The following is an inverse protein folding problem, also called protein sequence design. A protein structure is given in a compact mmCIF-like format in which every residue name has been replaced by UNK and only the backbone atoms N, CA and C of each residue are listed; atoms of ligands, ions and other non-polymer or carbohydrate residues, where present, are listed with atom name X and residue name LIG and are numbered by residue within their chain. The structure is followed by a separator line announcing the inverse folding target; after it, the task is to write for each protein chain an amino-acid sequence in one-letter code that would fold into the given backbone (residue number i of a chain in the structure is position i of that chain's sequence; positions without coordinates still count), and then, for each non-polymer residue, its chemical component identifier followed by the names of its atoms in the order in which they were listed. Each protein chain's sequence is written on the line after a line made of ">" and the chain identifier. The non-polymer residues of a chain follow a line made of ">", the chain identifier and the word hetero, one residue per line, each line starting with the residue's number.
data_IF_369347627913
#
_entry.id   IF_369347627913
#
_cell.length_a   1.000
_cell.length_b   1.000
_cell.length_c   1.000
_cell.angle_alpha   90.00
_cell.angle_beta   90.00
_cell.angle_gamma   90.00
#
_symmetry.space_group_name_H-M   'P 1'
#
loop_
_entity.id
_entity.type
_entity.pdbx_description
1 polymer ?
#
# COMPACT_ATOMS: atom_id res chain seq x y z
N UNK A 1 -9.50 8.18 -2.20
CA UNK A 1 -7.97 7.94 -2.39
C UNK A 1 -7.86 7.36 -0.78
N UNK A 2 -6.74 6.64 -0.25
CA UNK A 2 -6.22 7.13 0.72
C UNK A 2 -5.43 8.43 1.24
N UNK A 3 -5.32 8.68 2.61
CA UNK A 3 -4.82 9.31 3.10
C UNK A 3 -3.58 9.87 3.16
N UNK A 4 -2.87 10.52 3.03
CA UNK A 4 -1.26 10.98 3.32
C UNK A 4 -1.23 10.17 4.49
N UNK A 5 0.62 9.20 4.29
CA UNK A 5 1.16 8.77 5.61
C UNK A 5 2.58 9.33 5.61
N UNK A 6 2.26 10.56 6.73
CA UNK A 6 3.49 10.95 7.64
C UNK A 6 4.45 10.24 8.44
N UNK A 7 5.59 10.12 8.47
CA UNK A 7 6.61 9.29 9.51
C UNK A 7 7.53 10.76 9.57
N UNK A 8 8.31 10.43 11.09
CA UNK A 8 9.28 11.14 11.34
C UNK A 8 9.70 12.65 11.74
N UNK A 9 10.07 13.65 11.90
CA UNK A 9 10.59 14.78 11.96
C UNK A 9 10.06 14.66 13.48
N UNK A 10 10.88 16.39 13.89
CA UNK A 10 11.00 16.56 15.80
C UNK A 10 9.87 17.37 15.75
N UNK A 11 8.97 17.84 15.10
CA UNK A 11 8.01 18.66 15.43
C UNK A 11 6.51 18.52 14.52
N UNK A 12 5.81 18.34 15.17
CA UNK A 12 4.39 17.91 14.58
C UNK A 12 4.19 19.11 13.36
N UNK A 13 3.55 18.79 11.88
CA UNK A 13 3.49 19.14 11.10
C UNK A 13 2.34 20.30 12.03
N UNK A 14 2.05 21.10 11.02
CA UNK A 14 0.71 21.81 11.64
C UNK A 14 0.04 20.71 10.82
N UNK A 15 -1.31 21.41 11.81
CA UNK A 15 -2.53 20.30 10.93
C UNK A 15 -3.58 21.15 10.51
N UNK A 16 -3.76 20.62 9.60
CA UNK A 16 -4.33 21.89 8.56
C UNK A 16 -5.57 21.74 9.36
N UNK A 17 -6.71 23.03 9.23
CA UNK A 17 -7.39 22.89 9.72
C UNK A 17 -9.14 21.82 9.17
N UNK A 18 -8.81 20.25 9.73
CA UNK A 18 -9.84 19.66 9.47
C UNK A 18 -10.89 19.85 10.14
N UNK A 19 -12.18 19.61 9.16
CA UNK A 19 -13.43 20.01 9.75
C UNK A 19 -13.57 18.60 10.81
N UNK A 20 -14.31 19.38 12.37
CA UNK A 20 -14.29 18.96 13.21
C UNK A 20 -15.44 17.82 13.24
N UNK A 21 -15.39 16.11 13.15
CA UNK A 21 -16.69 16.13 12.76
C UNK A 21 -17.69 14.93 13.65
N UNK A 22 -18.58 15.28 13.94
CA UNK A 22 -19.85 14.92 15.09
C UNK A 22 -20.57 13.78 14.20
N UNK A 23 -20.49 12.64 14.83
CA UNK A 23 -21.58 11.61 15.10
C UNK A 23 -22.22 11.26 16.00
N UNK A 24 -23.52 11.20 15.39
CA UNK A 24 -24.96 10.63 16.70
C UNK A 24 -25.89 9.65 15.59
N UNK A 25 -26.49 9.12 16.54
CA UNK A 25 -27.30 8.05 15.88
C UNK A 25 -28.48 8.64 16.32
N UNK A 26 -29.74 8.56 15.43
CA UNK A 26 -31.30 8.37 16.08
C UNK A 26 -31.78 7.08 16.70
N UNK A 27 -32.22 7.23 17.83
CA UNK A 27 -32.49 6.57 19.17
C UNK A 27 -33.47 6.57 19.48
N UNK A 28 -34.97 5.95 18.47
CA UNK A 28 -36.14 5.99 18.45
C UNK A 28 -36.91 7.03 17.80
N UNK A 29 -37.06 8.12 18.27
CA UNK A 29 -36.84 10.39 17.92
C UNK A 29 -35.79 10.99 18.63
N UNK A 30 -35.12 10.07 19.29
CA UNK A 30 -34.02 11.25 20.13
C UNK A 30 -32.77 11.37 19.29
N UNK A 31 -31.82 11.68 18.88
CA UNK A 31 -30.44 12.00 18.28
C UNK A 31 -29.29 12.10 19.74
N UNK A 32 -28.66 11.20 19.84
CA UNK A 32 -27.68 10.91 20.60
C UNK A 32 -26.34 10.99 20.44
N UNK A 33 -25.20 11.35 20.49
CA UNK A 33 -23.74 11.17 20.28
C UNK A 33 -23.40 9.99 20.01
N UNK A 34 -23.08 9.63 19.14
CA UNK A 34 -21.97 8.10 19.07
C UNK A 34 -20.92 8.64 19.21
N UNK A 35 -19.97 8.07 19.80
CA UNK A 35 -18.40 8.23 20.32
C UNK A 35 -17.36 7.62 19.34
N UNK A 36 -16.82 7.89 19.05
CA UNK A 36 -16.01 7.82 17.72
C UNK A 36 -14.88 7.06 18.83
N UNK A 37 -14.40 5.77 18.62
CA UNK A 37 -13.56 5.00 19.21
C UNK A 37 -12.06 4.94 18.82
N UNK A 38 -12.17 5.01 17.35
CA UNK A 38 -11.30 4.83 15.85
C UNK A 38 -11.79 5.57 14.87
N UNK A 39 -10.63 6.53 14.11
CA UNK A 39 -10.88 6.76 12.85
C UNK A 39 -9.64 6.07 11.88
N UNK A 40 -9.55 5.80 10.72
CA UNK A 40 -8.24 5.71 10.51
C UNK A 40 -8.76 6.86 8.77
N UNK A 41 -9.45 7.59 8.58
CA UNK A 41 -10.11 7.70 7.11
C UNK A 41 -9.38 9.63 7.29
N UNK A 42 -8.79 10.06 8.31
CA UNK A 42 -8.52 11.12 8.70
C UNK A 42 -9.38 12.09 8.45
N UNK A 43 -10.48 12.21 9.05
CA UNK A 43 -11.67 12.66 9.45
C UNK A 43 -12.53 12.64 7.80
N UNK A 44 -12.28 11.80 6.99
CA UNK A 44 -13.30 11.49 5.73
C UNK A 44 -12.47 12.29 4.30
N UNK A 45 -10.88 12.39 4.71
CA UNK A 45 -10.27 12.63 3.61
C UNK A 45 -9.80 11.32 3.03
N UNK A 46 -9.68 10.49 3.33
CA UNK A 46 -9.31 9.50 2.89
C UNK A 46 -10.32 7.46 3.22
N UNK A 47 -9.85 7.00 2.14
CA UNK A 47 -10.33 5.54 2.35
C UNK A 47 -10.13 4.86 3.60
N UNK A 48 -10.78 4.58 4.94
CA UNK A 48 -10.42 3.93 6.26
C UNK A 48 -11.73 3.01 6.54
N UNK A 49 -11.31 2.65 7.94
CA UNK A 49 -12.79 2.34 8.40
C UNK A 49 -12.71 3.47 9.78
N UNK A 50 -13.98 3.52 9.96
CA UNK A 50 -14.98 4.43 11.42
C UNK A 50 -15.43 3.41 12.24
N UNK A 51 -14.76 3.89 13.30
CA UNK A 51 -15.51 2.76 14.53
C UNK A 51 -16.41 3.32 15.33
N UNK A 52 -17.60 3.31 15.60
CA UNK A 52 -18.03 4.19 16.59
C UNK A 52 -18.92 3.20 17.71
N UNK A 53 -18.76 4.01 18.88
CA UNK A 53 -19.83 3.11 19.96
C UNK A 53 -21.10 3.63 19.85
N UNK A 54 -22.08 2.89 19.77
CA UNK A 54 -23.37 3.24 19.56
C UNK A 54 -23.80 2.81 20.28
N UNK A 55 -25.20 3.67 21.06
CA UNK A 55 -26.10 3.01 22.64
C UNK A 55 -26.61 1.87 22.66
N UNK A 56 -26.36 0.51 23.54
CA UNK A 56 -27.39 -0.39 23.62
C UNK A 56 -28.69 -0.41 23.00
N UNK A 57 -29.44 0.64 23.66
CA UNK A 57 -30.69 1.15 23.32
C UNK A 57 -31.24 1.41 21.63
N UNK A 58 -29.99 1.28 21.07
CA UNK A 58 -30.09 1.88 19.57
C UNK A 58 -31.46 1.41 18.92
N UNK A 59 -32.85 1.98 19.06
CA UNK A 59 -34.04 1.51 18.56
C UNK A 59 -34.50 2.05 16.89
N UNK A 60 -34.85 1.39 16.47
CA UNK A 60 -35.38 1.92 14.96
C UNK A 60 -36.07 2.65 14.83
N UNK A 61 -36.24 4.52 14.10
CA UNK A 61 -36.76 5.42 14.45
C UNK A 61 -36.68 5.77 12.89
N UNK A 62 -37.62 6.95 13.18
CA UNK A 62 -37.83 8.16 11.69
C UNK A 62 -37.49 9.73 12.24
N UNK A 63 -36.65 9.79 11.20
CA UNK A 63 -36.17 11.22 11.40
C UNK A 63 -36.68 11.99 11.13
N UNK A 64 -36.94 13.32 11.85
CA UNK A 64 -38.01 13.90 11.12
C UNK A 64 -37.60 14.85 9.91
N UNK A 65 -38.80 15.23 9.54
CA UNK A 65 -38.83 15.81 8.05
C UNK A 65 -39.83 15.61 7.08
N UNK A 66 -39.98 16.92 6.38
CA UNK A 66 -41.50 16.87 5.01
C UNK A 66 -41.62 15.89 4.54
N UNK A 67 -40.53 15.01 4.04
CA UNK A 67 -41.08 13.29 3.53
C UNK A 67 -40.77 12.68 4.61
N UNK A 68 -41.92 11.35 4.50
CA UNK A 68 -41.67 10.16 5.76
C UNK A 68 -40.48 8.84 5.38
N UNK A 69 -40.07 9.21 6.46
CA UNK A 69 -38.50 8.30 6.12
C UNK A 69 -39.21 7.13 6.22
N UNK A 70 -38.66 5.60 6.18
CA UNK A 70 -38.85 4.39 6.52
C UNK A 70 -37.94 4.65 7.82
N UNK A 71 -38.89 3.33 8.83
CA UNK A 71 -38.45 3.69 10.23
C UNK A 71 -37.08 2.40 9.73
N UNK A 72 -36.19 3.16 10.73
CA UNK A 72 -34.35 2.12 10.22
C UNK A 72 -33.58 2.79 11.39
N UNK A 73 -32.23 1.99 11.46
CA UNK A 73 -31.14 2.84 12.28
C UNK A 73 -31.16 4.02 11.58
N UNK A 74 -30.47 5.29 11.75
CA UNK A 74 -30.02 5.85 11.79
C UNK A 74 -28.98 6.72 12.29
N UNK A 75 -27.77 6.96 11.44
CA UNK A 75 -26.65 6.94 11.74
C UNK A 75 -26.57 8.76 10.71
N UNK A 76 -26.17 9.93 11.57
CA UNK A 76 -25.98 10.90 11.38
C UNK A 76 -24.80 11.18 11.38
N UNK A 77 -24.12 12.26 10.46
CA UNK A 77 -22.82 12.56 10.40
C UNK A 77 -22.68 14.10 9.99
N UNK A 78 -22.64 15.06 11.08
CA UNK A 78 -22.22 16.24 10.86
C UNK A 78 -21.07 17.26 10.71
N UNK A 79 -20.42 18.25 10.23
CA UNK A 79 -19.85 18.96 10.57
C UNK A 79 -19.91 19.68 11.28
N UNK A 80 -19.50 19.55 12.67
CA UNK A 80 -19.63 20.36 13.96
C UNK A 80 -18.79 21.83 13.73
N UNK A 81 -17.53 21.57 13.12
CA UNK A 81 -17.12 23.24 13.20
C UNK A 81 -15.77 22.93 11.75
N UNK A 82 -15.32 23.65 11.07
CA UNK A 82 -14.62 23.91 9.79
C UNK A 82 -15.11 23.21 8.78
N UNK A 83 -14.45 23.29 7.84
CA UNK A 83 -14.88 23.04 6.52
C UNK A 83 -13.60 22.52 5.57
N UNK A 84 -13.75 21.01 4.78
CA UNK A 84 -12.78 20.63 3.89
C UNK A 84 -11.90 21.50 3.17
N UNK A 85 -10.69 21.39 3.03
CA UNK A 85 -10.14 22.83 2.97
C UNK A 85 -9.50 22.58 1.16
N UNK A 86 -10.56 21.62 0.50
CA UNK A 86 -10.73 21.55 -1.27
C UNK A 86 -12.52 21.24 -1.05
N UNK A 87 -12.85 20.58 -2.45
CA UNK A 87 -13.94 20.02 -2.52
C UNK A 87 -14.72 18.88 -1.68
N UNK A 88 -15.82 18.96 -1.11
CA UNK A 88 -16.25 17.94 -0.22
C UNK A 88 -16.24 16.37 -0.50
N UNK A 89 -15.30 15.93 0.37
CA UNK A 89 -15.29 14.25 0.09
C UNK A 89 -16.68 13.57 -0.82
N UNK A 90 -16.02 12.75 -1.64
CA UNK A 90 -17.54 12.19 -2.69
C UNK A 90 -17.56 11.14 -1.70
N UNK A 91 -18.28 10.45 -0.80
CA UNK A 91 -18.28 8.63 -0.68
C UNK A 91 -18.50 7.87 -1.84
N UNK A 92 -17.38 6.89 -2.25
CA UNK A 92 -17.51 5.79 -3.23
C UNK A 92 -18.43 4.47 -3.07
N UNK A 93 -18.60 4.69 -1.66
CA UNK A 93 -19.17 3.65 -1.16
C UNK A 93 -19.31 3.74 0.74
N UNK A 94 -20.03 2.94 1.22
CA UNK A 94 -20.22 2.96 2.88
C UNK A 94 -20.89 1.37 3.26
N UNK A 95 -20.42 0.70 3.70
CA UNK A 95 -19.78 -1.21 4.49
C UNK A 95 -20.08 -0.85 5.63
N UNK A 96 -21.00 -1.52 5.96
CA UNK A 96 -20.86 -2.20 8.00
C UNK A 96 -20.23 -3.54 8.01
N UNK A 97 -19.68 -3.57 9.32
CA UNK A 97 -18.59 -4.88 9.57
C UNK A 97 -18.09 -4.99 8.71
N UNK A 98 -17.33 -3.97 8.22
CA UNK A 98 -16.02 -4.06 7.42
C UNK A 98 -14.33 -3.75 8.18
N UNK A 99 -13.44 -5.24 8.01
CA UNK A 99 -12.11 -4.61 9.17
C UNK A 99 -11.36 -5.13 7.90
N UNK A 100 -9.92 -4.51 7.82
CA UNK A 100 -8.64 -4.45 7.37
C UNK A 100 -8.48 -5.95 7.70
N UNK A 101 -8.01 -6.54 6.49
CA UNK A 101 -7.41 -8.04 6.27
C UNK A 101 -6.63 -8.15 5.80
N UNK A 102 -5.04 -8.92 5.56
CA UNK A 102 -4.22 -9.54 5.23
C UNK A 102 -4.41 -11.06 4.91
N UNK A 103 -3.64 -10.98 3.56
CA UNK A 103 -3.93 -12.32 3.26
C UNK A 103 -2.81 -13.21 3.08
N UNK A 104 -3.05 -13.71 4.41
CA UNK A 104 -1.54 -14.41 5.31
C UNK A 104 -1.93 -15.63 5.80
N UNK A 105 -1.27 -16.91 5.95
CA UNK A 105 -1.70 -17.89 6.31
C UNK A 105 -0.61 -18.09 7.74
N UNK A 106 -1.33 -18.15 8.91
CA UNK A 106 -0.27 -18.43 10.37
C UNK A 106 0.28 -19.45 10.69
N UNK A 107 1.42 -19.60 10.41
CA UNK A 107 2.24 -21.21 11.33
C UNK A 107 2.46 -20.73 12.83
N UNK A 108 1.94 -22.18 13.52
CA UNK A 108 2.45 -21.58 15.00
C UNK A 108 3.49 -23.28 15.75
N UNK A 109 3.98 -23.01 16.74
CA UNK A 109 4.18 -23.85 17.60
C UNK A 109 5.49 -24.74 16.42
N UNK A 110 6.06 -24.12 15.65
CA UNK A 110 7.09 -25.08 15.18
C UNK A 110 8.20 -24.97 15.26
N UNK A 111 9.20 -26.18 15.54
CA UNK A 111 10.32 -26.14 16.47
C UNK A 111 11.36 -26.16 14.43
N UNK A 112 11.93 -25.34 15.16
CA UNK A 112 13.38 -24.67 13.86
C UNK A 112 14.25 -25.95 13.32
N UNK A 113 14.60 -26.43 12.40
CA UNK A 113 15.96 -27.05 11.78
C UNK A 113 17.20 -26.72 11.59
N UNK A 114 18.16 -27.28 12.34
CA UNK A 114 19.58 -27.03 12.11
C UNK A 114 19.94 -26.93 10.25
N UNK A 115 20.50 -25.48 9.70
CA UNK A 115 21.31 -25.95 9.23
C UNK A 115 22.54 -26.28 8.70
N UNK A 116 23.06 -27.37 8.49
CA UNK A 116 24.38 -28.12 8.73
C UNK A 116 24.79 -27.35 7.50
N UNK A 117 26.28 -26.09 7.96
CA UNK A 117 26.91 -25.32 7.24
C UNK A 117 28.71 -26.01 7.65
N UNK A 118 29.01 -26.39 6.73
CA UNK A 118 30.29 -27.12 6.31
C UNK A 118 31.18 -25.82 6.36
N UNK A 119 32.08 -25.49 7.07
CA UNK A 119 33.27 -24.64 7.08
C UNK A 119 32.78 -23.32 8.18
N UNK A 120 33.30 -23.37 9.55
CA UNK A 120 32.93 -22.14 10.01
C UNK A 120 32.23 -20.65 10.08
N UNK A 121 31.34 -20.67 10.37
CA UNK A 121 30.77 -19.01 10.85
C UNK A 121 30.52 -19.90 12.00
N UNK A 122 30.57 -19.09 13.31
CA UNK A 122 30.36 -19.33 14.88
C UNK A 122 28.49 -19.11 15.02
N UNK A 123 27.78 -18.18 13.71
CA UNK A 123 26.41 -18.55 13.60
C UNK A 123 25.55 -19.62 13.96
N UNK A 124 24.95 -19.88 14.73
CA UNK A 124 23.95 -20.87 14.26
C UNK A 124 23.14 -20.54 12.91
N UNK A 125 22.90 -21.32 12.47
CA UNK A 125 21.82 -21.21 11.27
C UNK A 125 20.37 -22.42 11.47
N UNK A 126 19.17 -21.77 11.40
CA UNK A 126 18.15 -22.75 11.17
C UNK A 126 17.12 -22.33 10.03
N UNK A 127 16.34 -23.56 9.87
CA UNK A 127 15.17 -23.21 8.76
C UNK A 127 13.61 -23.53 9.39
N UNK A 128 12.98 -22.29 8.98
CA UNK A 128 11.18 -22.41 9.28
C UNK A 128 10.97 -23.19 7.42
N UNK A 129 9.76 -24.05 7.96
CA UNK A 129 9.46 -24.65 6.98
C UNK A 129 8.72 -24.48 5.66
N UNK A 130 8.04 -22.96 6.13
CA UNK A 130 7.59 -22.25 4.69
C UNK A 130 8.14 -21.27 4.41
N UNK A 131 7.97 -21.27 2.79
CA UNK A 131 8.11 -19.19 2.83
C UNK A 131 7.09 -18.93 1.71
N UNK A 132 7.06 -18.04 1.18
CA UNK A 132 7.96 -17.00 1.61
C UNK A 132 7.11 -16.57 3.21
N UNK A 133 8.04 -15.52 3.80
CA UNK A 133 7.25 -15.24 5.41
C UNK A 133 7.24 -13.70 5.02
N UNK A 134 6.03 -13.50 5.61
CA UNK A 134 5.58 -11.83 5.87
C UNK A 134 6.90 -11.33 6.93
N UNK A 135 7.25 -9.91 6.35
CA UNK A 135 8.26 -9.27 7.31
C UNK A 135 7.94 -8.84 8.75
N UNK A 136 8.45 -9.20 9.74
CA UNK A 136 8.67 -8.89 11.06
C UNK A 136 7.08 -9.69 11.85
N UNK A 137 6.80 -10.87 11.28
CA UNK A 137 5.72 -11.42 11.64
C UNK A 137 6.26 -12.86 12.77
N UNK A 138 7.80 -13.10 12.42
CA UNK A 138 8.20 -13.69 13.10
C UNK A 138 8.37 -13.72 14.71
N UNK A 139 7.99 -14.65 15.52
CA UNK A 139 8.37 -15.14 17.46
C UNK A 139 8.48 -16.46 17.70
N UNK A 140 9.83 -16.09 17.61
CA UNK A 140 10.90 -17.21 18.43
C UNK A 140 11.22 -17.27 19.63
N UNK A 141 10.56 -18.16 20.50
CA UNK A 141 11.27 -18.47 21.55
C UNK A 141 12.20 -19.92 22.05
N UNK A 142 12.82 -19.63 22.79
CA UNK A 142 14.42 -20.56 22.68
C UNK A 142 14.34 -20.93 24.49
N UNK A 143 14.06 -22.30 24.31
CA UNK A 143 13.64 -23.02 26.04
C UNK A 143 15.35 -23.01 26.43
N UNK A 144 15.71 -22.11 27.75
CA UNK A 144 17.04 -21.83 28.34
C UNK A 144 17.09 -23.61 29.47
N UNK A 145 16.06 -23.88 29.96
CA UNK A 145 16.57 -25.11 29.91
C UNK A 145 16.52 -26.40 29.37
N UNK A 146 18.02 -26.63 29.03
CA UNK A 146 18.00 -28.01 28.02
C UNK A 146 18.26 -29.80 29.01
N UNK A 147 17.82 -29.36 29.97
CA UNK A 147 18.01 -30.85 30.99
C UNK A 147 16.73 -31.10 31.60
N UNK A 148 15.40 -30.10 31.72
CA UNK A 148 14.70 -31.17 32.69
C UNK A 148 13.71 -31.79 31.39
N UNK A 149 13.92 -33.11 31.57
CA UNK A 149 12.86 -34.09 30.73
C UNK A 149 12.44 -34.26 29.62
N UNK A 150 13.84 -34.67 28.97
CA UNK A 150 13.75 -35.63 27.63
C UNK A 150 12.65 -36.76 27.37
N UNK A 151 12.16 -37.39 28.01
CA UNK A 151 11.43 -38.34 27.75
C UNK A 151 9.75 -38.25 28.55
N UNK A 152 9.41 -37.41 29.17
CA UNK A 152 8.15 -37.42 30.04
C UNK A 152 8.49 -38.22 31.34
N UNK A 153 9.00 -39.03 31.36
CA UNK A 153 9.40 -39.80 32.25
C UNK A 153 9.15 -40.40 33.88
N UNK A 154 9.77 -38.83 34.24
CA UNK A 154 9.66 -38.15 35.84
C UNK A 154 8.01 -38.22 36.28
N UNK A 155 7.68 -38.87 36.32
CA UNK A 155 6.10 -39.32 38.04
C UNK A 155 7.47 -39.23 38.92
N UNK A 156 6.82 -38.11 39.53
CA UNK A 156 7.42 -37.52 40.76
C UNK A 156 7.48 -39.04 41.71
N UNK A 157 8.55 -39.07 42.45
CA UNK A 157 9.09 -39.24 43.42
C UNK A 157 10.12 -38.16 43.79
N UNK A 158 9.17 -37.27 44.44
CA UNK A 158 9.48 -36.32 45.51
C UNK A 158 8.53 -36.26 46.96
N UNK A 159 8.61 -36.44 47.81
CA UNK A 159 8.03 -36.90 48.96
C UNK A 159 7.50 -35.05 49.40
N UNK A 160 6.93 -34.84 49.23
CA UNK A 160 6.30 -33.48 49.96
C UNK A 160 7.19 -32.08 49.22
N UNK A 161 6.31 -31.23 48.62
CA UNK A 161 6.27 -29.82 48.25
C UNK A 161 4.99 -29.52 47.43
N UNK A 162 4.04 -28.65 47.97
CA UNK A 162 3.21 -28.14 47.16
C UNK A 162 3.26 -27.64 45.67
N UNK A 163 2.00 -28.08 44.96
CA UNK A 163 1.72 -27.70 43.54
C UNK A 163 2.74 -25.94 42.93
N UNK A 164 3.73 -26.71 42.46
CA UNK A 164 4.64 -25.45 41.79
C UNK A 164 4.72 -26.00 40.04
N UNK A 165 4.29 -25.18 39.20
CA UNK A 165 3.77 -25.04 37.71
C UNK A 165 5.51 -25.28 37.48
N UNK A 166 6.29 -26.49 36.62
CA UNK A 166 6.95 -26.16 36.11
C UNK A 166 7.13 -25.28 35.42
N UNK A 167 7.37 -23.99 35.09
CA UNK A 167 8.01 -23.07 34.28
C UNK A 167 9.42 -23.38 33.84
N UNK A 168 9.14 -23.89 32.90
CA UNK A 168 10.25 -23.74 31.85
C UNK A 168 10.79 -22.42 31.16
N UNK A 169 12.06 -21.77 31.52
CA UNK A 169 12.29 -20.82 31.40
C UNK A 169 12.61 -19.94 29.98
N UNK A 170 11.08 -20.15 29.43
CA UNK A 170 11.60 -19.98 27.51
C UNK A 170 12.08 -18.53 27.57
N UNK A 171 12.49 -17.96 26.88
CA UNK A 171 12.87 -16.55 26.85
C UNK A 171 12.49 -16.25 24.61
N UNK A 172 11.86 -15.35 24.48
CA UNK A 172 11.65 -14.94 23.51
C UNK A 172 12.34 -13.98 23.11
N UNK A 173 12.86 -14.18 21.70
CA UNK A 173 14.17 -13.38 21.03
C UNK A 173 13.37 -12.37 19.63
N UNK A 174 14.18 -11.75 19.57
CA UNK A 174 13.99 -10.12 19.27
C UNK A 174 14.49 -10.14 17.25
N UNK A 175 13.92 -10.21 16.21
CA UNK A 175 14.17 -9.70 15.14
C UNK A 175 14.90 -8.59 14.86
N UNK A 176 15.86 -8.65 13.99
CA UNK A 176 16.70 -7.64 13.81
C UNK A 176 17.28 -7.62 12.34
N UNK A 177 17.19 -6.42 11.54
CA UNK A 177 18.23 -6.37 10.52
C UNK A 177 19.40 -7.09 10.36
N UNK A 178 20.54 -6.31 11.68
CA UNK A 178 21.66 -6.83 11.08
C UNK A 178 22.02 -7.23 12.69
N UNK A 179 23.25 -8.17 13.16
CA UNK A 179 23.42 -8.49 14.48
C UNK A 179 24.88 -7.66 15.11
N UNK A 180 25.41 -6.84 14.02
CA UNK A 180 26.68 -5.94 13.99
C UNK A 180 26.83 -4.86 14.95
N UNK A 181 25.26 -4.28 15.56
CA UNK A 181 24.65 -3.39 16.24
C UNK A 181 24.54 -3.83 17.42
N UNK A 182 24.76 -5.06 17.96
CA UNK A 182 23.87 -6.18 18.95
C UNK A 182 25.09 -6.68 20.12
N UNK A 183 25.50 -6.99 21.28
CA UNK A 183 26.49 -7.70 21.94
C UNK A 183 26.37 -8.85 22.53
N UNK A 184 27.24 -9.80 23.06
CA UNK A 184 26.90 -11.06 23.41
C UNK A 184 25.48 -11.70 24.06
N UNK A 185 24.68 -10.84 25.08
CA UNK A 185 23.77 -11.00 25.56
C UNK A 185 22.76 -10.69 24.92
N UNK A 186 22.54 -9.99 24.18
CA UNK A 186 21.67 -9.70 23.14
C UNK A 186 20.39 -10.36 22.60
N UNK A 187 19.75 -11.03 23.23
CA UNK A 187 18.69 -12.12 22.77
C UNK A 187 18.20 -11.83 20.98
N UNK A 188 18.91 -11.56 20.19
CA UNK A 188 18.74 -11.11 18.73
C UNK A 188 18.59 -12.22 17.61
N UNK A 189 18.00 -12.08 16.36
CA UNK A 189 18.81 -13.31 15.44
C UNK A 189 17.73 -12.37 14.25
N UNK A 190 18.33 -12.99 13.26
CA UNK A 190 17.79 -12.26 11.59
C UNK A 190 17.42 -13.34 11.17
N UNK A 191 16.30 -12.58 10.12
CA UNK A 191 15.08 -13.72 8.88
C UNK A 191 15.55 -13.38 7.69
N UNK A 192 16.18 -14.27 7.07
CA UNK A 192 15.84 -14.56 5.68
C UNK A 192 14.07 -14.72 4.89
N UNK A 193 13.29 -13.78 4.48
CA UNK A 193 12.26 -13.97 4.79
C UNK A 193 11.68 -14.67 3.72
N UNK A 194 12.78 -15.03 2.08
CA UNK A 194 12.46 -15.58 1.27
C UNK A 194 12.75 -17.10 1.26
N UNK A 195 14.18 -17.11 1.82
CA UNK A 195 14.56 -19.11 2.17
C UNK A 195 14.13 -19.20 3.38
N UNK A 196 13.72 -18.79 4.49
CA UNK A 196 12.81 -19.23 5.89
C UNK A 196 14.95 -19.54 6.59
N UNK A 197 15.29 -18.71 6.10
CA UNK A 197 16.76 -18.91 7.33
C UNK A 197 16.67 -18.25 8.28
N UNK A 198 16.76 -18.37 9.42
CA UNK A 198 16.98 -17.74 10.74
C UNK A 198 18.05 -18.11 11.08
N UNK A 199 19.07 -16.73 11.47
CA UNK A 199 20.50 -16.66 11.78
C UNK A 199 20.67 -16.07 13.28
N UNK A 200 21.70 -16.52 14.14
CA UNK A 200 20.90 -16.30 15.39
C UNK A 200 22.99 -15.66 16.17
N UNK A 201 22.80 -15.10 16.73
CA UNK A 201 24.62 -14.82 17.30
C UNK A 201 25.42 -15.92 17.28
N UNK A 202 26.55 -15.06 17.48
CA UNK A 202 28.02 -16.01 17.64
C UNK A 202 27.98 -16.06 19.11
N UNK A 203 27.62 -15.08 20.23
CA UNK A 203 28.17 -14.86 21.24
C UNK A 203 29.06 -13.75 21.50
N UNK A 204 28.81 -12.77 20.46
CA UNK A 204 29.85 -11.64 20.05
C UNK A 204 29.03 -10.54 19.27
N UNK A 205 28.43 -10.91 18.39
CA UNK A 205 27.23 -10.34 17.70
C UNK A 205 25.72 -10.57 17.77
N UNK A 206 25.43 -10.59 19.13
CA UNK A 206 24.10 -11.13 19.55
C UNK A 206 24.39 -12.35 20.43
N UNK A 207 23.39 -13.19 21.18
CA UNK A 207 23.68 -14.15 21.79
C UNK A 207 23.58 -15.54 21.22
N UNK A 208 24.54 -16.43 21.32
CA UNK A 208 24.52 -17.60 21.48
C UNK A 208 23.19 -18.43 21.36
N UNK A 209 22.72 -19.37 20.75
CA UNK A 209 21.33 -19.92 21.33
C UNK A 209 22.15 -21.15 22.27
N UNK A 210 21.21 -21.78 23.18
CA UNK A 210 21.77 -22.89 23.89
C UNK A 210 21.38 -24.10 23.09
N UNK A 211 22.78 -24.87 23.54
CA UNK A 211 22.82 -26.31 22.44
C UNK A 211 21.51 -26.97 23.59
N UNK A 212 20.35 -27.64 22.73
CA UNK A 212 19.28 -28.29 23.23
C UNK A 212 18.30 -29.09 21.61
N UNK A 213 17.80 -30.40 21.84
CA UNK A 213 17.13 -30.39 20.95
C UNK A 213 15.30 -30.02 20.63
N UNK A 214 15.42 -29.16 19.83
CA UNK A 214 14.41 -28.67 19.41
C UNK A 214 13.79 -27.87 20.81
N UNK A 215 14.98 -26.62 21.23
CA UNK A 215 14.47 -26.01 22.20
C UNK A 215 14.54 -24.48 21.62
N UNK A 216 14.55 -24.57 20.03
CA UNK A 216 14.40 -22.93 19.14
C UNK A 216 12.83 -23.70 18.54
N UNK A 217 11.55 -23.00 18.87
CA UNK A 217 10.45 -23.11 18.10
C UNK A 217 9.87 -21.44 17.70
N UNK A 218 9.81 -21.49 16.86
CA UNK A 218 9.14 -20.35 16.45
C UNK A 218 6.99 -20.10 16.91
N UNK A 219 6.54 -19.71 18.04
CA UNK A 219 5.84 -19.68 18.49
C UNK A 219 4.70 -18.96 17.38
N UNK A 220 4.96 -18.11 16.64
CA UNK A 220 4.25 -18.00 15.31
C UNK A 220 4.92 -17.02 14.12
N UNK A 221 4.58 -17.24 13.39
CA UNK A 221 5.22 -16.74 11.88
C UNK A 221 3.88 -16.62 10.80
N UNK A 222 3.99 -15.75 9.74
CA UNK A 222 3.12 -15.88 9.14
C UNK A 222 3.47 -15.60 7.48
N UNK A 223 3.16 -16.62 6.94
CA UNK A 223 3.16 -16.93 5.25
C UNK A 223 2.54 -16.25 4.08
N UNK A 224 2.87 -15.94 3.21
CA UNK A 224 2.05 -15.25 2.14
C UNK A 224 2.74 -14.41 1.61
N UNK A 225 1.81 -13.48 1.07
CA UNK A 225 2.44 -12.09 0.05
C UNK A 225 2.70 -12.61 -1.26
N UNK A 226 2.90 -12.05 -2.12
CA UNK A 226 2.83 -12.78 -3.65
C UNK A 226 1.43 -12.16 -4.22
N UNK A 227 1.98 -12.15 -5.71
CA UNK A 227 0.40 -11.65 -6.72
C UNK A 227 -0.75 -12.76 -6.18
N UNK A 228 -0.49 -14.00 -5.34
CA UNK A 228 -1.39 -14.71 -5.25
C UNK A 228 -2.29 -14.23 -4.60
N UNK A 229 -2.05 -13.30 -3.91
CA UNK A 229 -3.02 -13.52 -2.56
C UNK A 229 -3.73 -11.53 -2.91
N UNK A 230 -3.73 -11.62 -4.65
CA UNK A 230 -4.49 -10.18 -5.45
C UNK A 230 -5.65 -10.74 -6.10
N UNK A 231 -6.84 -11.42 -4.95
CA UNK A 231 -8.19 -11.23 -5.18
C UNK A 231 -9.09 -10.71 -5.99
N UNK A 232 -10.06 -10.60 -6.72
CA UNK A 232 -11.08 -9.91 -7.05
C UNK A 232 -12.37 -9.86 -5.69
N UNK A 233 -13.08 -8.61 -5.89
CA UNK A 233 -13.93 -8.27 -5.23
C UNK A 233 -14.69 -9.46 -5.46
N UNK A 234 -15.55 -10.09 -3.97
CA UNK A 234 -16.51 -11.19 -4.14
C UNK A 234 -15.28 -12.32 -3.77
N UNK A 235 -14.22 -12.92 -4.27
CA UNK A 235 -13.73 -14.01 -3.76
C UNK A 235 -13.44 -14.06 -3.13
N UNK A 236 -13.11 -14.17 -1.67
CA UNK A 236 -13.39 -14.68 -0.69
C UNK A 236 -14.72 -14.51 0.03
N UNK A 237 -15.31 -15.82 0.20
CA UNK A 237 -16.49 -16.11 0.33
C UNK A 237 -16.63 -16.91 1.52
N UNK A 238 -15.72 -17.64 1.89
CA UNK A 238 -16.07 -18.58 3.32
C UNK A 238 -15.02 -18.67 4.18
N UNK A 239 -15.44 -19.18 5.32
CA UNK A 239 -14.36 -18.82 6.07
C UNK A 239 -13.30 -20.42 6.58
N UNK A 240 -12.28 -20.38 6.48
CA UNK A 240 -11.07 -21.63 6.85
C UNK A 240 -11.96 -22.04 8.50
N UNK A 241 -11.88 -21.73 9.15
CA UNK A 241 -12.46 -22.19 10.94
C UNK A 241 -13.95 -21.80 10.95
N UNK A 242 -14.83 -22.38 11.13
CA UNK A 242 -16.22 -22.06 11.46
C UNK A 242 -16.09 -21.09 12.89
N UNK A 243 -16.78 -20.01 12.84
CA UNK A 243 -16.95 -19.29 13.88
C UNK A 243 -18.33 -19.27 14.25
N UNK A 244 -18.52 -19.57 15.57
CA UNK A 244 -20.61 -19.46 16.01
C UNK A 244 -20.83 -18.56 15.75
N UNK A 245 -22.32 -17.77 15.23
CA UNK A 245 -22.90 -16.91 14.85
C UNK A 245 -22.05 -16.54 13.61
N UNK A 246 -21.49 -16.49 12.89
CA UNK A 246 -21.11 -16.20 11.82
C UNK A 246 -21.73 -16.93 10.64
N UNK A 247 -22.24 -16.09 9.77
CA UNK A 247 -23.13 -16.75 8.41
C UNK A 247 -22.55 -16.28 7.20
N UNK A 248 -21.87 -15.85 7.01
CA UNK A 248 -20.72 -15.66 5.66
C UNK A 248 -19.96 -14.39 6.26
N UNK A 249 -18.93 -14.29 4.77
CA UNK A 249 -17.80 -13.49 4.74
C UNK A 249 -17.75 -12.71 3.69
N UNK A 250 -17.22 -11.79 3.37
CA UNK A 250 -17.24 -11.10 2.10
C UNK A 250 -16.31 -10.30 2.26
N UNK A 251 -15.29 -10.04 0.71
CA UNK A 251 -14.08 -8.70 0.97
C UNK A 251 -15.31 -8.60 -0.33
N UNK A 252 -15.50 -6.90 0.23
CA UNK A 252 -16.40 -6.02 -0.72
C UNK A 252 -15.74 -5.36 -1.76
N UNK A 253 -13.93 -5.62 -1.60
CA UNK A 253 -13.02 -4.89 -2.33
C UNK A 253 -12.27 -5.67 -2.84
N UNK A 254 -11.25 -5.45 -4.05
CA UNK A 254 -10.43 -5.95 -4.23
C UNK A 254 -9.21 -6.25 -3.37
N UNK A 255 -8.27 -7.75 -3.39
CA UNK A 255 -7.53 -7.09 -2.38
C UNK A 255 -5.93 -6.07 -3.40
N UNK A 256 -5.36 -6.13 -2.69
CA UNK A 256 -4.63 -4.70 -3.06
C UNK A 256 -3.06 -5.46 -2.37
N UNK A 257 -2.20 -4.68 -3.61
CA UNK A 257 -0.95 -4.96 -2.40
C UNK A 257 -0.33 -6.43 -2.91
N UNK A 258 1.04 -6.48 -2.26
CA UNK A 258 1.27 -7.98 -2.58
C UNK A 258 1.99 -8.50 -3.70
N UNK A 259 3.68 -8.73 -3.87
CA UNK A 259 4.24 -8.95 -4.81
C UNK A 259 4.76 -9.97 -4.95
N UNK A 260 5.26 -10.66 -6.04
CA UNK A 260 5.90 -12.18 -6.05
C UNK A 260 7.84 -11.40 -5.98
N UNK A 261 8.22 -12.38 -5.51
CA UNK A 261 9.86 -12.11 -5.09
C UNK A 261 10.46 -11.15 -6.59
N UNK A 262 11.47 -10.39 -6.08
CA UNK A 262 11.99 -9.37 -7.25
C UNK A 262 13.33 -10.36 -8.64
N UNK A 263 12.83 -10.68 -9.45
CA UNK A 263 13.69 -11.41 -10.25
C UNK A 263 15.17 -10.55 -10.07
N UNK A 264 16.02 -11.51 -10.05
CA UNK A 264 17.73 -11.54 -9.76
C UNK A 264 18.15 -9.50 -10.83
N UNK A 265 17.77 -10.05 -12.12
CA UNK A 265 17.74 -9.09 -12.52
C UNK A 265 17.25 -7.95 -12.62
N UNK A 266 16.31 -7.44 -11.85
CA UNK A 266 15.84 -6.57 -11.43
C UNK A 266 16.23 -5.91 -10.47
N UNK A 267 16.67 -7.16 -9.03
CA UNK A 267 17.34 -6.68 -8.41
C UNK A 267 18.99 -6.40 -8.51
N UNK A 268 19.38 -6.33 -9.27
CA UNK A 268 20.83 -6.04 -9.85
C UNK A 268 21.06 -4.80 -10.51
N UNK A 269 19.41 -3.94 -11.13
CA UNK A 269 19.45 -2.91 -11.40
C UNK A 269 19.29 -1.95 -10.34
N UNK A 270 18.22 -2.37 -9.36
CA UNK A 270 18.27 -1.62 -8.19
C UNK A 270 19.58 -1.33 -7.46
N UNK A 271 20.12 -2.51 -6.90
CA UNK A 271 21.27 -2.46 -6.62
C UNK A 271 22.50 -1.28 -6.79
N UNK A 272 22.54 -1.13 -8.32
CA UNK A 272 23.21 -0.06 -9.03
C UNK A 272 22.62 1.53 -8.28
N UNK A 273 21.37 1.25 -8.07
CA UNK A 273 21.24 2.52 -7.58
C UNK A 273 21.06 3.01 -6.26
N UNK A 274 20.96 1.62 -5.40
CA UNK A 274 20.81 1.83 -3.80
C UNK A 274 22.39 2.76 -3.61
N UNK A 275 23.37 1.97 -4.18
CA UNK A 275 24.73 1.87 -4.08
C UNK A 275 25.47 3.41 -4.58
N UNK A 276 24.46 3.60 -5.37
CA UNK A 276 25.17 5.28 -5.82
C UNK A 276 24.26 6.03 -4.63
N UNK A 277 23.13 5.83 -4.07
CA UNK A 277 22.21 6.88 -3.47
C UNK A 277 22.65 6.37 -1.40
N UNK A 278 24.27 5.42 -1.38
CA UNK A 278 24.97 5.29 -0.55
C UNK A 278 23.89 5.08 0.73
N UNK A 279 22.38 4.12 0.42
CA UNK A 279 21.30 4.20 1.59
C UNK A 279 20.96 5.31 1.78
N UNK A 280 20.99 6.51 1.38
CA UNK A 280 20.66 7.93 1.90
C UNK A 280 20.07 8.51 1.05
N UNK A 281 18.97 9.22 1.41
CA UNK A 281 18.28 10.29 0.21
C UNK A 281 18.70 11.61 1.05
N UNK A 282 19.19 12.17 -0.13
CA UNK A 282 19.88 13.57 0.15
C UNK A 282 19.24 14.78 -0.84
N UNK A 283 18.62 14.81 -1.97
CA UNK A 283 17.80 15.14 -2.91
C UNK A 283 16.72 14.63 -2.79
N UNK A 284 15.42 15.30 -3.46
CA UNK A 284 14.26 15.09 -3.34
C UNK A 284 13.79 13.75 -4.14
N UNK A 285 14.75 13.88 -5.62
CA UNK A 285 14.96 12.79 -6.41
C UNK A 285 14.82 11.60 -5.98
N UNK A 286 15.66 11.21 -4.90
CA UNK A 286 16.24 10.22 -4.43
C UNK A 286 15.05 9.45 -3.31
N UNK A 287 14.38 10.28 -2.59
CA UNK A 287 13.13 9.73 -2.08
C UNK A 287 12.22 8.79 -3.13
N UNK A 288 12.19 9.43 -4.46
CA UNK A 288 11.39 8.84 -5.43
C UNK A 288 12.10 7.29 -5.95
N UNK A 289 12.89 7.40 -6.00
CA UNK A 289 14.18 6.59 -6.36
C UNK A 289 13.63 5.40 -5.51
N UNK A 290 13.81 5.28 -4.06
CA UNK A 290 13.87 4.65 -3.08
C UNK A 290 12.71 4.41 -2.93
N UNK A 291 11.42 5.23 -2.82
CA UNK A 291 10.46 4.57 -2.28
C UNK A 291 9.65 3.50 -3.59
N UNK A 292 10.13 3.20 -4.74
CA UNK A 292 9.60 1.84 -5.33
C UNK A 292 10.76 0.89 -4.76
N UNK A 293 11.40 0.85 -3.55
CA UNK A 293 12.07 -0.20 -2.82
C UNK A 293 10.95 -0.74 -1.46
N UNK A 294 10.50 -0.10 -0.77
CA UNK A 294 9.60 0.41 0.25
C UNK A 294 9.49 -0.97 0.67
N UNK A 295 9.44 -1.74 1.92
CA UNK A 295 9.47 -3.15 2.01
C UNK A 295 8.30 -3.45 2.24
N UNK A 296 7.06 -4.31 1.70
CA UNK A 296 6.00 -4.33 1.90
C UNK A 296 4.87 -3.58 1.02
N UNK A 297 5.27 -2.00 0.41
CA UNK A 297 5.01 -1.88 -0.39
C UNK A 297 4.62 -1.90 -1.92
N UNK A 298 3.21 -1.47 -2.61
CA UNK A 298 3.39 -2.26 -4.07
C UNK A 298 3.43 -0.92 -4.50
N UNK A 299 4.46 -0.03 -5.33
CA UNK A 299 4.98 1.29 -5.81
C UNK A 299 5.29 0.16 -7.29
N UNK A 300 4.79 0.91 -8.38
CA UNK A 300 5.53 1.09 -9.80
C UNK A 300 6.11 2.40 -10.11
N UNK A 301 5.50 3.44 -9.43
CA UNK A 301 6.73 4.74 -9.43
C UNK A 301 6.37 5.54 -8.31
N UNK A 302 7.53 6.47 -8.44
CA UNK A 302 7.29 7.59 -7.01
C UNK A 302 7.95 9.22 -7.70
N UNK A 303 7.62 10.27 -7.05
CA UNK A 303 8.03 10.99 -7.43
C UNK A 303 8.53 11.86 -6.06
N UNK A 304 9.58 12.35 -5.27
CA UNK A 304 9.94 12.92 -3.85
C UNK A 304 9.80 14.00 -4.67
N UNK A 305 9.22 15.31 -3.53
CA UNK A 305 8.97 16.64 -3.86
C UNK A 305 9.16 17.52 -2.78
N UNK A 306 10.36 18.05 -2.54
CA UNK A 306 10.27 19.47 -1.50
C UNK A 306 9.43 19.96 -1.28
N UNK A 307 9.28 19.89 0.29
CA UNK A 307 8.37 20.80 1.21
C UNK A 307 6.76 20.82 0.43
N UNK A 308 6.40 19.26 -0.36
CA UNK A 308 5.19 19.00 -0.36
C UNK A 308 4.66 18.41 0.35
N UNK A 309 3.67 18.78 0.75
CA UNK A 309 2.34 18.50 1.63
C UNK A 309 1.02 18.39 1.08
N UNK A 310 0.53 17.25 0.47
CA UNK A 310 -1.26 17.16 -0.11
C UNK A 310 -2.03 18.27 0.75
N UNK A 311 -2.03 18.37 1.91
CA UNK A 311 -2.69 18.91 2.65
C UNK A 311 -2.86 20.42 2.85
N UNK A 312 -1.39 20.85 2.38
CA UNK A 312 -1.27 22.37 2.45
C UNK A 312 -0.56 22.85 1.07
N UNK A 313 -2.01 22.83 0.21
CA UNK A 313 -1.57 22.78 -1.45
C UNK A 313 -1.00 24.36 -1.73
N UNK A 314 0.11 24.23 -2.34
CA UNK A 314 0.90 25.54 -2.92
C UNK A 314 1.71 25.99 -2.16
N UNK A 315 1.85 25.73 -0.58
CA UNK A 315 2.71 26.14 0.45
C UNK A 315 3.53 25.13 0.82
N UNK A 316 5.25 25.18 0.40
CA UNK A 316 6.04 24.63 0.76
C UNK A 316 6.21 24.41 2.00
N UNK A 317 6.29 23.33 3.18
CA UNK A 317 6.78 23.13 4.77
C UNK A 317 8.31 23.03 4.40
N UNK A 318 9.68 23.65 4.95
CA UNK A 318 10.27 23.49 5.67
C UNK A 318 11.02 21.96 6.17
N UNK A 319 11.59 20.96 6.07
CA UNK A 319 12.03 20.27 6.63
C UNK A 319 10.34 19.12 6.14
N UNK A 320 9.91 19.22 4.91
CA UNK A 320 8.92 17.95 4.62
C UNK A 320 9.70 17.70 3.24
N UNK A 321 9.53 16.39 2.92
CA UNK A 321 9.72 15.82 1.70
C UNK A 321 8.21 14.95 1.17
N UNK A 322 7.42 15.48 0.22
CA UNK A 322 6.29 14.62 -0.38
C UNK A 322 6.79 13.94 -1.34
N UNK A 323 6.03 12.73 -1.14
CA UNK A 323 6.72 11.03 -1.97
C UNK A 323 5.39 11.25 -2.80
N UNK A 324 4.93 11.13 -3.75
CA UNK A 324 3.79 11.26 -4.49
C UNK A 324 4.05 9.62 -5.37
N UNK A 325 3.36 8.43 -4.58
CA UNK A 325 3.23 6.93 -5.35
C UNK A 325 2.03 6.76 -5.89
N UNK A 326 3.13 5.89 -7.03
CA UNK A 326 2.23 5.54 -7.84
C UNK A 326 2.00 3.71 -8.13
N UNK A 327 1.22 2.96 -7.63
CA UNK A 327 0.87 1.69 -7.86
C UNK A 327 1.10 1.14 -9.01
N UNK A 328 1.25 -0.29 -9.18
CA UNK A 328 0.90 -0.69 -10.77
C UNK A 328 -0.36 -0.97 -10.37
N UNK A 329 -0.68 -0.39 -12.31
CA UNK A 329 -1.93 -0.25 -12.70
C UNK A 329 -2.62 -1.88 -12.90
N UNK A 330 -3.97 -1.81 -12.90
CA UNK A 330 -4.63 -2.96 -12.82
C UNK A 330 -5.51 -2.90 -14.32
N UNK A 331 -6.62 -4.00 -14.24
CA UNK A 331 -7.48 -4.05 -15.72
C UNK A 331 -8.35 -3.57 -15.29
N UNK A 332 -9.11 -2.65 -14.43
CA UNK A 332 -10.14 -1.58 -13.65
C UNK A 332 -10.84 -0.46 -14.67
N UNK A 333 -9.74 0.11 -15.63
CA UNK A 333 -9.97 1.33 -16.40
C UNK A 333 -9.72 2.34 -15.95
N UNK A 334 -9.45 2.59 -14.52
CA UNK A 334 -9.26 3.33 -13.52
C UNK A 334 -7.65 4.11 -13.00
N UNK A 335 -7.43 5.36 -12.93
CA UNK A 335 -6.35 5.75 -12.38
C UNK A 335 -5.88 4.70 -11.39
N UNK A 336 -4.83 3.99 -11.24
CA UNK A 336 -4.10 3.25 -9.79
C UNK A 336 -3.80 4.34 -8.74
N UNK A 337 -4.50 3.88 -7.84
CA UNK A 337 -4.07 4.23 -6.63
C UNK A 337 -3.65 3.27 -5.61
N UNK A 338 -2.88 4.20 -4.47
CA UNK A 338 -2.12 3.25 -3.71
C UNK A 338 -2.67 3.04 -2.45
N UNK A 339 -3.22 2.27 -1.44
CA UNK A 339 -3.49 1.44 -0.16
C UNK A 339 -3.12 2.72 0.69
N UNK A 340 -3.72 2.83 1.88
CA UNK A 340 -2.85 3.54 3.03
C UNK A 340 -1.70 2.65 3.69
N UNK A 341 -2.00 1.30 3.44
CA UNK A 341 -1.08 0.20 4.25
C UNK A 341 0.66 0.37 2.86
N UNK A 342 0.17 1.22 1.61
CA UNK A 342 1.23 0.78 0.78
C UNK A 342 1.98 2.65 1.61
N UNK A 343 1.64 3.61 1.47
CA UNK A 343 1.77 4.95 1.65
C UNK A 343 2.31 4.69 3.21
N UNK A 344 1.51 3.99 4.13
CA UNK A 344 2.14 4.09 5.52
C UNK A 344 3.85 3.01 5.59
N UNK A 345 3.93 1.76 4.88
CA UNK A 345 4.99 1.55 4.72
C UNK A 345 6.28 2.05 3.84
N UNK A 346 5.91 2.93 2.95
CA UNK A 346 6.77 4.06 2.16
C UNK A 346 7.36 5.24 2.62
N UNK A 347 6.48 5.72 3.61
CA UNK A 347 6.64 7.00 4.79
C UNK A 347 7.37 6.44 6.01
N UNK A 348 7.65 5.14 6.41
CA UNK A 348 8.20 4.75 7.29
C UNK A 348 9.43 3.89 7.30
N UNK A 349 9.92 3.41 5.55
CA UNK A 349 10.91 2.87 5.27
C UNK A 349 11.54 4.18 5.02
N UNK A 350 10.90 5.15 4.29
CA UNK A 350 11.85 6.74 3.74
C UNK A 350 12.51 6.95 5.15
N UNK A 351 11.78 7.41 6.63
CA UNK A 351 11.73 7.43 7.55
C UNK A 351 13.27 7.00 8.10
N UNK A 352 12.64 5.90 8.59
CA UNK A 352 13.97 5.17 9.11
C UNK A 352 15.01 4.64 8.55
N UNK A 353 15.28 4.83 7.73
CA UNK A 353 16.67 4.28 6.54
C UNK A 353 16.84 5.18 5.60
N UNK A 354 16.33 5.86 5.28
CA UNK A 354 16.80 6.97 3.91
C UNK A 354 16.92 8.57 4.32
N UNK A 355 16.11 9.02 5.25
CA UNK A 355 15.91 9.99 5.23
C UNK A 355 16.87 10.82 6.23
N UNK A 356 17.67 12.20 6.30
CA UNK A 356 18.24 12.45 7.39
C UNK A 356 17.72 12.85 8.74
N UNK A 357 18.13 12.62 9.40
CA UNK A 357 17.51 13.28 10.81
C UNK A 357 16.42 14.62 10.91
N UNK A 358 15.86 14.85 11.42
CA UNK A 358 15.00 16.30 11.30
C UNK A 358 14.12 16.18 9.94
N UNK A 359 14.04 14.97 9.32
CA UNK A 359 13.33 15.61 7.96
C UNK A 359 11.86 14.71 8.18
N UNK A 360 10.55 15.15 7.92
CA UNK A 360 8.92 14.74 7.73
C UNK A 360 9.18 13.89 6.43
N UNK A 361 8.72 12.73 6.37
CA UNK A 361 8.39 12.19 4.66
C UNK A 361 6.86 11.69 5.07
N UNK A 362 6.25 12.45 3.99
CA UNK A 362 4.89 12.68 3.56
C UNK A 362 4.65 11.96 2.52
N UNK A 363 4.37 10.33 2.33
CA UNK A 363 4.00 9.61 1.05
C UNK A 363 2.17 10.09 0.73
N UNK A 364 1.77 10.21 -0.43
CA UNK A 364 0.37 10.35 -0.83
C UNK A 364 0.64 10.09 -2.33
N UNK A 365 -0.62 9.51 -2.49
CA UNK A 365 -1.31 9.64 -3.89
C UNK A 365 -0.68 10.24 -4.81
N UNK A 366 -0.37 9.71 -6.34
CA UNK A 366 -0.09 10.81 -7.02
C UNK A 366 -1.50 11.33 -7.49
N UNK A 367 -1.57 12.92 -7.77
CA UNK A 367 -2.91 13.21 -8.30
C UNK A 367 -2.96 12.54 -10.34
N UNK A 368 -3.80 12.82 -10.69
CA UNK A 368 -4.41 12.60 -12.21
C UNK A 368 -5.33 13.48 -12.66
N UNK A 369 -4.84 14.06 -13.81
CA UNK A 369 -5.76 14.68 -14.61
C UNK A 369 -6.24 13.43 -15.91
N UNK A 370 -7.56 13.67 -15.80
CA UNK A 370 -8.23 12.59 -17.20
C UNK A 370 -8.15 13.58 -18.48
N UNK A 371 -7.57 12.65 -19.31
CA UNK A 371 -7.55 13.37 -20.59
C UNK A 371 -7.99 11.98 -21.72
N UNK A 372 -8.75 12.74 -22.57
CA UNK A 372 -9.79 12.76 -23.82
C UNK A 372 -9.20 13.57 -25.05
N UNK A 373 -8.12 12.26 -25.75
CA UNK A 373 -8.61 12.89 -27.20
C UNK A 373 -9.12 13.13 -28.22
N UNK A 374 -9.69 13.78 -28.77
CA UNK A 374 -10.79 13.82 -30.07
C UNK A 374 -9.99 14.35 -31.72
N UNK A 375 -10.28 13.34 -32.19
CA UNK A 375 -9.50 13.61 -33.82
C UNK A 375 -10.38 13.02 -34.78
N UNK A 376 -10.04 14.01 -36.00
CA UNK A 376 -10.96 13.36 -36.83
C UNK A 376 -9.48 12.92 -37.95
N UNK A 377 -9.76 11.96 -38.45
CA UNK A 377 -8.80 11.12 -39.16
C UNK A 377 -9.06 10.93 -40.12
N UNK A 378 -8.07 10.89 -41.40
CA UNK A 378 -8.05 10.44 -43.15
C UNK A 378 -7.97 8.60 -42.71
N UNK A 379 -8.78 7.88 -42.99
CA UNK A 379 -8.29 6.57 -43.23
C UNK A 379 -7.99 6.11 -44.41
N UNK A 380 -6.39 4.81 -44.61
CA UNK A 380 -6.63 4.22 -45.67
C UNK A 380 -7.66 3.02 -46.11
N UNK A 381 -8.03 3.43 -47.14
CA UNK A 381 -9.59 2.96 -47.93
C UNK A 381 -9.19 1.70 -47.76
N UNK A 382 -7.83 0.75 -48.31
CA UNK A 382 -7.56 -0.20 -48.62
C UNK A 382 -7.83 -1.54 -47.11
N UNK A 383 -7.49 -0.69 -46.29
CA UNK A 383 -7.55 -1.36 -44.51
C UNK A 383 -8.71 -1.09 -43.78
N UNK A 384 -8.88 -2.26 -43.19
CA UNK A 384 -10.00 -2.32 -42.35
C UNK A 384 -10.30 -1.01 -41.22
N UNK A 385 -11.14 -0.36 -41.33
CA UNK A 385 -11.52 0.90 -40.87
C UNK A 385 -11.70 0.66 -39.18
N UNK A 386 -12.60 -0.60 -38.60
CA UNK A 386 -12.37 -0.63 -37.33
C UNK A 386 -11.31 -1.25 -36.63
N UNK A 387 -10.02 -1.76 -37.35
CA UNK A 387 -8.60 -2.04 -36.71
C UNK A 387 -7.93 -1.17 -37.10
N UNK A 388 -7.81 -0.20 -37.66
CA UNK A 388 -7.29 1.09 -37.78
C UNK A 388 -7.61 2.17 -36.45
N UNK A 389 -8.61 2.33 -36.33
CA UNK A 389 -9.47 3.22 -35.14
C UNK A 389 -8.96 2.27 -33.92
N UNK A 390 -8.55 1.50 -33.85
CA UNK A 390 -8.23 0.73 -32.28
C UNK A 390 -7.13 0.80 -32.43
N UNK A 391 -5.98 0.41 -33.62
CA UNK A 391 -4.41 0.66 -33.45
C UNK A 391 -4.44 2.15 -33.34
N UNK A 392 -5.03 2.99 -33.68
CA UNK A 392 -4.41 4.63 -33.36
C UNK A 392 -5.27 4.76 -32.16
N UNK A 393 -6.21 4.41 -31.35
CA UNK A 393 -6.05 4.52 -30.24
C UNK A 393 -5.94 4.24 -29.35
N UNK A 394 -5.51 2.96 -29.73
CA UNK A 394 -4.63 2.37 -28.33
C UNK A 394 -2.86 2.75 -28.39
N UNK A 395 -2.82 3.62 -29.75
CA UNK A 395 -1.10 4.01 -29.75
C UNK A 395 -1.07 5.21 -28.92
N UNK A 396 -2.24 6.52 -29.20
CA UNK A 396 -2.41 7.27 -28.13
C UNK A 396 -2.63 7.02 -26.73
N UNK A 397 -3.12 6.13 -26.08
CA UNK A 397 -3.80 5.51 -25.21
C UNK A 397 -2.40 4.82 -24.20
N UNK A 398 -1.27 4.54 -25.03
CA UNK A 398 0.25 4.24 -24.67
C UNK A 398 0.55 5.15 -24.08
N UNK A 399 0.96 5.94 -25.52
CA UNK A 399 1.74 7.34 -25.62
C UNK A 399 1.47 7.80 -23.83
N UNK A 400 0.12 8.40 -23.50
CA UNK A 400 -0.80 8.78 -22.73
C UNK A 400 -0.54 7.89 -20.86
N UNK A 401 -0.36 7.11 -21.25
CA UNK A 401 0.00 6.50 -19.86
C UNK A 401 1.03 6.32 -19.29
N UNK A 402 0.71 6.71 -17.35
CA UNK A 402 1.76 6.73 -16.75
C UNK A 402 2.32 6.02 -16.27
N UNK A 403 2.39 4.64 -16.48
CA UNK A 403 3.80 3.64 -16.22
C UNK A 403 4.20 3.14 -17.29
N UNK A 404 3.85 3.15 -18.55
CA UNK A 404 4.26 2.44 -19.93
C UNK A 404 4.61 3.33 -21.29
N UNK A 405 3.83 4.76 -20.61
CA UNK A 405 3.79 5.81 -21.75
C UNK A 405 4.85 6.24 -21.95
N UNK A 406 4.55 7.83 -22.60
CA UNK A 406 5.84 9.03 -22.85
C UNK A 406 6.83 8.63 -23.99
N UNK A 407 8.12 9.44 -24.28
CA UNK A 407 8.76 9.67 -25.63
C UNK A 407 9.54 8.10 -25.14
N UNK A 408 10.02 7.52 -24.25
CA UNK A 408 11.12 6.66 -24.19
C UNK A 408 10.11 5.35 -23.67
N UNK A 409 9.12 5.68 -23.29
CA UNK A 409 8.12 4.09 -22.71
C UNK A 409 8.37 3.96 -21.19
N UNK A 410 8.67 4.97 -20.76
CA UNK A 410 9.04 4.87 -18.93
C UNK A 410 7.81 5.57 -18.77
N UNK A 411 6.84 5.95 -18.84
CA UNK A 411 5.67 6.35 -18.83
C UNK A 411 5.46 7.96 -18.64
N UNK A 412 4.64 8.57 -18.89
CA UNK A 412 4.28 10.11 -18.79
C UNK A 412 4.89 10.62 -17.81
N UNK A 413 5.62 11.83 -17.80
CA UNK A 413 6.27 12.62 -16.82
C UNK A 413 4.83 13.02 -15.87
N UNK A 414 5.22 13.42 -14.66
CA UNK A 414 4.90 14.49 -13.91
C UNK A 414 4.87 15.47 -14.11
N UNK A 415 3.63 16.45 -15.00
CA UNK A 415 3.38 17.64 -15.00
C UNK A 415 3.69 17.89 -16.78
N UNK A 416 4.77 18.55 -16.79
CA UNK A 416 4.71 19.17 -18.87
C UNK A 416 3.91 19.34 -18.99
N UNK A 417 3.48 19.17 -20.80
CA UNK A 417 2.50 19.53 -21.60
C UNK A 417 2.63 18.83 -22.59
N UNK A 418 0.93 18.66 -22.39
CA UNK A 418 0.08 17.77 -23.83
C UNK A 418 0.57 18.86 -25.11
N UNK A 419 1.54 18.29 -25.70
CA UNK A 419 1.80 19.10 -27.08
C UNK A 419 0.79 18.32 -28.42
N UNK A 420 -0.12 19.30 -28.59
CA UNK A 420 -0.81 19.18 -29.68
C UNK A 420 0.10 18.29 -30.67
N UNK A 421 1.29 18.83 -31.55
CA UNK A 421 2.26 17.61 -32.67
C UNK A 421 2.83 16.66 -32.05
N UNK A 422 2.81 16.82 -31.42
CA UNK A 422 2.86 15.07 -30.62
C UNK A 422 1.96 14.00 -30.71
N UNK A 423 1.03 14.64 -30.35
CA UNK A 423 -0.30 13.60 -30.59
C UNK A 423 -0.83 13.25 -31.62
N UNK A 424 -0.82 14.32 -32.79
CA UNK A 424 -1.03 14.24 -34.22
C UNK A 424 -0.15 13.06 -34.95
N UNK A 425 1.28 12.97 -34.64
CA UNK A 425 2.32 12.32 -34.95
C UNK A 425 2.47 11.03 -34.45
N UNK A 426 1.88 10.87 -32.80
CA UNK A 426 1.38 9.64 -32.53
C UNK A 426 -0.32 8.84 -32.95
N UNK A 427 -0.57 9.64 -33.85
CA UNK A 427 -1.80 9.34 -34.73
C UNK A 427 -0.94 8.77 -35.92
N UNK A 428 -0.05 9.90 -36.80
CA UNK A 428 -0.19 9.50 -38.14
C UNK A 428 1.05 8.30 -38.03
N UNK A 429 1.83 7.54 -37.26
CA UNK A 429 2.39 6.86 -36.62
C UNK A 429 1.90 5.26 -36.61
N UNK A 430 0.29 5.41 -36.47
CA UNK A 430 -0.43 4.03 -36.57
C UNK A 430 -0.73 3.90 -37.92
N UNK A 431 0.01 2.45 -38.63
CA UNK A 431 -0.21 2.16 -39.84
C UNK A 431 -1.55 2.34 -40.37
N UNK A 432 -2.05 2.95 -41.15
CA UNK A 432 -3.49 3.02 -41.93
C UNK A 432 -4.34 4.49 -41.62
N UNK A 433 -3.70 5.35 -40.99
CA UNK A 433 -3.97 6.73 -40.60
C UNK A 433 -3.54 7.51 -41.78
N UNK A 434 -3.66 8.26 -42.78
CA UNK A 434 -3.37 8.77 -43.56
C UNK A 434 -3.04 10.76 -43.39
N UNK A 435 -4.35 10.98 -42.15
CA UNK A 435 -4.30 12.13 -41.93
C UNK A 435 -4.80 12.99 -40.87
N UNK A 436 -4.43 13.87 -40.27
CA UNK A 436 -5.11 13.91 -38.81
C UNK A 436 -6.11 15.84 -39.34
N UNK A 437 -7.11 15.77 -39.82
CA UNK A 437 -7.81 17.02 -40.36
C UNK A 437 -7.88 17.84 -38.61
N UNK A 438 -8.09 17.49 -37.79
CA UNK A 438 -8.50 18.10 -36.55
C UNK A 438 -8.18 17.48 -35.20
N UNK A 439 -7.65 17.98 -34.00
CA UNK A 439 -7.27 17.46 -33.03
C UNK A 439 -7.80 18.45 -31.64
N UNK A 440 -8.78 17.47 -30.68
CA UNK A 440 -8.92 18.60 -29.50
C UNK A 440 -8.31 17.81 -28.14
N UNK A 441 -8.54 18.80 -27.67
CA UNK A 441 -7.95 17.84 -26.34
C UNK A 441 -9.40 18.08 -24.93
N UNK A 442 -9.23 17.05 -24.22
CA UNK A 442 -11.13 17.46 -23.33
C UNK A 442 -10.17 16.58 -21.79
N UNK A 443 -9.92 17.93 -20.77
CA UNK A 443 -8.96 17.39 -19.82
C UNK A 443 -10.28 17.77 -18.49
N UNK A 444 -10.56 16.64 -17.71
CA UNK A 444 -11.17 16.82 -16.90
C UNK A 444 -13.17 17.30 -17.35
N UNK A 445 -12.96 16.82 -18.51
CA UNK A 445 -14.60 17.04 -19.07
C UNK A 445 -14.30 18.43 -19.84
N UNK A 446 -13.40 19.45 -19.63
CA UNK A 446 -13.17 20.57 -20.71
C UNK A 446 -12.32 20.56 -21.63
N UNK A 447 -13.53 21.27 -22.54
CA UNK A 447 -12.68 20.91 -23.74
C UNK A 447 -11.55 22.18 -24.16
N UNK A 448 -10.54 21.56 -24.49
CA UNK A 448 -9.18 23.07 -24.71
C UNK A 448 -9.72 23.23 -26.16
N UNK A 449 -8.92 24.87 -26.19
CA UNK A 449 -8.80 24.94 -27.54
C UNK A 449 -7.77 24.14 -28.54
N UNK A 450 -8.44 24.22 -29.87
CA UNK A 450 -8.10 23.43 -31.05
C UNK A 450 -6.72 23.69 -31.53
N UNK A 451 -5.65 22.59 -31.61
CA UNK A 451 -4.60 23.50 -32.07
C UNK A 451 -3.24 24.13 -31.25
N UNK A 452 -3.70 24.10 -29.70
CA UNK A 452 -3.16 24.35 -28.52
C UNK A 452 -2.53 23.51 -28.03
N UNK A 453 -1.22 23.47 -27.05
CA UNK A 453 -0.65 23.49 -25.98
C UNK A 453 -1.68 23.18 -24.97
N UNK A 454 -1.82 21.47 -23.92
CA UNK A 454 -1.97 22.03 -22.62
C UNK A 454 -1.38 22.03 -21.42
N UNK A 455 -0.75 22.42 -20.83
CA UNK A 455 0.39 22.22 -19.60
C UNK A 455 -0.47 21.67 -18.32
N UNK A 456 -0.01 21.06 -17.80
CA UNK A 456 -0.32 20.03 -16.99
C UNK A 456 0.52 20.38 -15.92
N UNK A 457 -0.22 20.56 -14.96
CA UNK A 457 0.12 21.49 -13.40
C UNK A 457 1.78 20.20 -12.72
N UNK A 458 2.33 20.99 -12.30
CA UNK A 458 3.82 20.30 -11.48
C UNK A 458 3.41 18.91 -10.79
N UNK A 459 3.78 18.08 -10.50
CA UNK A 459 3.39 16.78 -9.81
C UNK A 459 2.07 15.93 -10.33
N UNK A 460 1.80 16.19 -10.98
CA UNK A 460 0.16 15.87 -11.68
C UNK A 460 0.63 14.97 -12.58
N UNK A 461 0.02 13.68 -13.23
CA UNK A 461 -0.19 12.84 -14.17
C UNK A 461 -0.94 13.03 -14.68
N UNK A 462 -1.11 12.11 -16.06
CA UNK A 462 -2.31 12.00 -17.24
C UNK A 462 -2.30 10.77 -16.63
N UNK A 463 -4.25 10.46 -17.22
CA UNK A 463 -4.71 9.54 -17.11
C UNK A 463 -5.25 9.49 -18.17
N UNK A 464 -5.50 8.54 -19.52
CA UNK A 464 -5.81 8.41 -20.64
C UNK A 464 -7.36 8.05 -21.28
N UNK A 465 -8.37 8.90 -21.37
CA UNK A 465 -9.22 8.05 -21.55
C UNK A 465 -9.79 7.31 -23.18
N UNK A 466 -10.88 7.22 -23.59
CA UNK A 466 -10.57 6.50 -24.56
C UNK A 466 -10.80 7.51 -25.60
N UNK A 467 -9.93 7.13 -26.80
CA UNK A 467 -10.00 8.66 -27.51
C UNK A 467 -11.14 8.47 -28.61
N UNK A 468 -11.84 9.20 -28.88
CA UNK A 468 -12.43 9.61 -29.90
C UNK A 468 -12.07 10.00 -30.98
N UNK A 469 -11.91 9.17 -32.38
CA UNK A 469 -11.55 8.91 -33.44
C UNK A 469 -12.49 8.97 -34.52
N UNK A 470 -12.54 10.10 -35.28
CA UNK A 470 -13.85 10.20 -35.77
C UNK A 470 -13.47 10.44 -37.32
N UNK A 471 -13.75 9.19 -38.24
CA UNK A 471 -12.89 9.35 -39.55
C UNK A 471 -13.95 10.39 -40.57
N UNK A 472 -12.87 11.25 -41.36
CA UNK A 472 -13.94 11.92 -41.75
C UNK A 472 -13.81 10.98 -43.52
N UNK A 473 -14.92 11.39 -44.29
CA UNK A 473 -14.91 10.10 -45.55
C UNK A 473 -14.39 11.40 -46.43
N UNK A 474 -14.03 10.38 -47.39
CA UNK A 474 -13.89 11.78 -48.59
C UNK A 474 -14.59 12.40 -49.30
N UNK A 475 -14.50 13.96 -48.83
CA UNK A 475 -15.13 14.87 -49.58
C UNK A 475 -14.33 15.04 -50.98
N UNK A 476 -15.22 14.10 -51.95
CA UNK A 476 -14.64 14.18 -53.27
C UNK A 476 -14.48 15.56 -54.28
#
# INVERSE_FOLDING_TARGET
>A
PPAPADSGGPTPLPLPAAPLLRWDVLDGTRLVPAELVRDSTGGLSADGTVELRVPRSWEPGSPPGPRPRPRMRWLRLQIAHGAFGGPAPVLSGLRLNTVASTAARTIRDEPLQPVQTPGASGLRRMTLSQTPILAGSVVIEVDDDTGGDVFGTTTGITTGSTSGTTSGTSSRWREVESLAAYGADDRVFTVDHEAGEVTFGDGVNGAAVPPGFRNVRAVRYRVGGGSAGAVRAGAVNQVVTALPFVTGVNNPFPATGGADAEPDADAMRRGVGQLRARGRAVAPADYGLLAVHAPGASVARAQGVAGLHPEFAGVPIPGVVGVLVVPPGDDSGEPPVPTAATLRAVADFLTREVAPAGVTVVAAPAPYRRVAVEAWVALDPDQDRASVLTRAGDAVRTYLDPLRGGENGAGWPFGGALRHTALVRRLLAADGVLAVSRLSLVVDGIRQPPCADHAIPPHTLVWPERPLLIPVGDRT
#
